data_IF_452685884971
#
_entry.id   IF_452685884971
#
_cell.length_a   1.000
_cell.length_b   1.000
_cell.length_c   1.000
_cell.angle_alpha   90.00
_cell.angle_beta   90.00
_cell.angle_gamma   90.00
#
_symmetry.space_group_name_H-M   'P 1'
#
loop_
_entity.id
_entity.type
_entity.pdbx_description
1 polymer ?
#
# COMPACT_ATOMS: atom_id res chain seq x y z
N UNK A 1 -2.83 -20.98 -6.33
CA UNK A 1 -2.47 -19.41 -6.23
C UNK A 1 -3.75 -18.98 -6.57
N UNK A 2 -4.02 -17.96 -5.44
CA UNK A 2 -5.38 -17.24 -5.55
C UNK A 2 -4.52 -15.75 -6.34
N UNK A 3 -5.37 -15.52 -7.43
CA UNK A 3 -5.36 -14.47 -7.75
C UNK A 3 -5.37 -13.26 -6.88
N UNK A 4 -4.24 -12.63 -7.33
CA UNK A 4 -4.73 -11.09 -6.41
C UNK A 4 -5.50 -10.14 -6.72
N UNK A 5 -6.50 -9.42 -5.77
CA UNK A 5 -7.12 -8.56 -5.77
C UNK A 5 -6.99 -6.79 -5.51
N UNK A 6 -7.29 -6.33 -7.00
CA UNK A 6 -7.10 -4.92 -6.81
C UNK A 6 -8.49 -3.73 -6.55
N UNK A 7 -8.12 -3.44 -6.19
CA UNK A 7 -9.16 -1.90 -5.88
C UNK A 7 -8.82 -0.93 -6.08
N UNK A 8 -9.39 -0.12 -7.37
CA UNK A 8 -9.00 1.08 -8.20
C UNK A 8 -10.09 2.12 -7.53
N UNK A 9 -9.80 2.82 -6.71
CA UNK A 9 -10.38 3.88 -5.74
C UNK A 9 -10.11 5.26 -6.65
N UNK A 10 -11.03 5.87 -7.62
CA UNK A 10 -10.89 6.36 -9.06
C UNK A 10 -12.18 7.14 -9.25
N UNK A 11 -12.43 8.53 -9.23
CA UNK A 11 -13.88 9.27 -9.85
C UNK A 11 -14.05 9.29 -11.37
N UNK A 12 -12.66 9.85 -12.23
CA UNK A 12 -12.38 9.93 -13.46
C UNK A 12 -12.78 8.51 -14.51
N UNK A 13 -13.66 8.39 -14.92
CA UNK A 13 -13.75 7.37 -15.89
C UNK A 13 -12.85 6.86 -16.88
N UNK A 14 -12.28 7.66 -17.30
CA UNK A 14 -10.92 7.25 -18.10
C UNK A 14 -9.81 6.63 -17.47
N UNK A 15 -9.25 7.43 -16.40
CA UNK A 15 -8.55 7.16 -15.94
C UNK A 15 -8.41 5.60 -15.07
N UNK A 16 -9.50 5.46 -14.54
CA UNK A 16 -9.91 4.47 -14.13
C UNK A 16 -9.90 3.10 -14.87
N UNK A 17 -10.78 3.48 -16.11
CA UNK A 17 -10.63 2.37 -17.20
C UNK A 17 -8.98 2.10 -17.78
N UNK A 18 -8.23 2.87 -17.78
CA UNK A 18 -7.45 2.37 -18.07
C UNK A 18 -6.67 1.70 -16.98
N UNK A 19 -6.63 2.38 -15.59
CA UNK A 19 -5.78 1.30 -14.78
C UNK A 19 -6.40 -0.07 -14.40
N UNK A 20 -8.10 -0.30 -14.54
CA UNK A 20 -8.51 -1.50 -15.02
C UNK A 20 -7.67 -2.39 -16.07
N UNK A 21 -7.81 -1.87 -16.86
CA UNK A 21 -7.07 -2.45 -18.61
C UNK A 21 -5.89 -2.64 -18.56
N UNK A 22 -4.73 -1.91 -17.29
CA UNK A 22 -3.57 -1.97 -17.00
C UNK A 22 -3.53 -3.63 -16.31
N UNK A 23 -4.22 -3.06 -15.60
CA UNK A 23 -4.19 -4.53 -14.71
C UNK A 23 -4.80 -6.18 -14.90
N UNK A 24 -5.83 -5.38 -15.32
CA UNK A 24 -6.36 -7.07 -16.26
C UNK A 24 -5.63 -7.77 -17.01
N UNK A 25 -4.87 -7.03 -17.69
CA UNK A 25 -3.77 -7.15 -18.75
C UNK A 25 -2.40 -8.17 -18.31
N UNK A 26 -2.31 -8.14 -16.57
CA UNK A 26 -1.17 -8.31 -16.08
C UNK A 26 -1.64 -9.66 -14.72
N UNK A 27 -3.10 -10.20 -15.14
CA UNK A 27 -3.71 -11.21 -15.03
C UNK A 27 -4.64 -11.03 -13.59
N UNK A 28 -4.49 -9.75 -13.16
CA UNK A 28 -5.03 -9.31 -11.76
C UNK A 28 -6.68 -9.18 -11.79
N UNK A 29 -7.15 -9.97 -11.00
CA UNK A 29 -8.56 -9.59 -10.69
C UNK A 29 -8.87 -8.22 -9.84
N UNK A 30 -9.29 -7.13 -10.88
CA UNK A 30 -9.79 -5.80 -10.92
C UNK A 30 -11.29 -5.10 -10.48
N UNK A 31 -11.29 -4.70 -9.28
CA UNK A 31 -12.58 -4.24 -8.94
C UNK A 31 -12.61 -2.69 -8.68
N UNK A 32 -13.85 -1.75 -8.91
CA UNK A 32 -13.64 -0.31 -9.10
C UNK A 32 -14.50 0.45 -7.69
N UNK A 33 -14.01 1.34 -7.66
CA UNK A 33 -15.04 2.28 -6.36
C UNK A 33 -15.08 4.06 -7.00
N UNK A 34 -15.97 4.69 -7.19
CA UNK A 34 -16.29 6.17 -7.58
C UNK A 34 -15.71 6.81 -6.59
N UNK A 35 -16.15 6.56 -5.47
CA UNK A 35 -15.49 7.12 -4.15
C UNK A 35 -15.85 6.38 -2.72
N UNK A 36 -15.65 6.89 -0.99
CA UNK A 36 -15.43 6.03 -0.39
C UNK A 36 -16.41 5.30 0.05
N UNK A 37 -17.69 5.19 0.11
CA UNK A 37 -18.57 4.36 0.19
C UNK A 37 -18.81 2.91 -0.95
N UNK A 38 -18.66 3.01 -2.11
CA UNK A 38 -18.31 1.83 -2.68
C UNK A 38 -16.97 1.35 -1.96
N UNK A 39 -15.50 2.28 -1.95
CA UNK A 39 -14.56 1.44 -1.53
C UNK A 39 -15.08 0.32 -0.53
N UNK A 40 -15.92 0.97 0.62
CA UNK A 40 -16.16 0.25 1.74
C UNK A 40 -16.82 -0.99 1.82
N UNK A 41 -17.77 -0.74 0.90
CA UNK A 41 -18.55 -1.97 0.83
C UNK A 41 -17.75 -3.05 -0.23
N UNK A 42 -16.50 -2.46 -0.78
CA UNK A 42 -16.01 -3.54 -1.44
C UNK A 42 -15.02 -4.34 -0.85
N UNK A 43 -14.50 -3.42 0.23
CA UNK A 43 -13.60 -4.23 0.88
C UNK A 43 -14.40 -5.23 2.41
N UNK A 44 -15.54 -4.64 2.19
CA UNK A 44 -16.90 -5.74 3.30
C UNK A 44 -16.89 -6.79 2.79
N UNK A 45 -17.12 -7.02 1.66
CA UNK A 45 -17.41 -8.18 0.52
C UNK A 45 -16.21 -8.83 -0.09
N UNK A 46 -14.87 -8.42 -0.41
CA UNK A 46 -13.93 -9.01 -0.73
C UNK A 46 -12.88 -8.67 -0.11
N UNK A 47 -11.77 -9.83 -0.12
CA UNK A 47 -10.39 -9.71 -0.06
C UNK A 47 -9.56 -9.03 -0.86
N UNK A 48 -9.45 -7.59 -0.37
CA UNK A 48 -8.73 -6.77 -1.35
C UNK A 48 -7.03 -7.32 -1.00
N UNK A 49 -6.23 -7.24 -2.19
CA UNK A 49 -4.54 -6.83 -1.71
C UNK A 49 -4.28 -6.08 -1.72
N UNK A 50 -4.69 -5.36 -3.18
CA UNK A 50 -3.86 -3.67 -2.79
C UNK A 50 -5.13 -2.59 -3.10
N UNK A 51 -5.01 -1.74 -2.77
CA UNK A 51 -5.72 -0.42 -2.92
C UNK A 51 -4.45 0.61 -3.70
N UNK A 52 -5.58 0.96 -4.87
CA UNK A 52 -4.96 1.89 -5.96
C UNK A 52 -5.99 3.20 -5.36
N UNK A 53 -5.43 4.26 -4.95
CA UNK A 53 -6.44 5.51 -4.49
C UNK A 53 -6.04 7.14 -4.94
N UNK A 54 -6.68 7.66 -5.74
CA UNK A 54 -6.33 8.95 -6.35
C UNK A 54 -6.76 9.84 -4.96
N UNK A 55 -5.78 10.57 -4.38
CA UNK A 55 -5.71 11.65 -3.80
C UNK A 55 -6.60 12.43 -3.74
N UNK A 56 -7.33 13.10 -5.27
CA UNK A 56 -7.99 14.07 -5.17
C UNK A 56 -9.70 13.61 -5.76
N UNK A 57 -10.40 13.04 -5.10
CA UNK A 57 -11.56 12.22 -4.92
C UNK A 57 -12.73 13.19 -4.32
N UNK A 58 -13.75 12.99 -4.94
CA UNK A 58 -14.47 14.14 -4.81
C UNK A 58 -15.30 13.96 -3.50
N UNK A 59 -16.13 14.82 -2.80
CA UNK A 59 -16.72 14.70 -1.44
C UNK A 59 -15.30 14.36 -0.39
N UNK A 60 -14.90 12.85 -0.06
CA UNK A 60 -14.21 12.17 0.95
C UNK A 60 -12.61 12.87 0.35
N UNK A 61 -11.55 13.61 0.41
CA UNK A 61 -10.16 13.75 0.39
C UNK A 61 -9.74 12.14 0.40
N UNK A 62 -8.63 11.73 -0.31
CA UNK A 62 -8.35 10.43 -0.64
C UNK A 62 -7.37 10.14 0.60
N UNK A 63 -7.00 11.83 1.12
CA UNK A 63 -6.11 10.78 2.40
C UNK A 63 -6.93 10.56 3.64
N UNK A 64 -7.83 11.33 3.54
CA UNK A 64 -9.14 10.56 4.89
C UNK A 64 -9.38 9.43 4.90
N UNK A 65 -9.55 8.72 3.51
CA UNK A 65 -10.07 7.46 3.04
C UNK A 65 -8.89 6.70 3.30
N UNK A 66 -7.88 7.32 3.21
CA UNK A 66 -7.12 6.24 3.66
C UNK A 66 -6.75 5.89 4.98
N UNK A 67 -6.75 6.97 5.74
CA UNK A 67 -6.25 6.83 7.26
C UNK A 67 -7.57 5.86 7.76
N UNK A 68 -8.74 5.99 7.38
CA UNK A 68 -9.95 5.02 7.42
C UNK A 68 -10.07 3.38 7.20
N UNK A 69 -9.22 3.27 5.86
CA UNK A 69 -8.33 2.10 5.21
C UNK A 69 -7.71 1.50 6.10
N UNK A 70 -6.62 2.47 7.01
CA UNK A 70 -5.15 1.76 7.51
C UNK A 70 -6.24 1.32 8.67
N UNK A 71 -7.17 2.04 9.49
CA UNK A 71 -7.87 1.55 10.99
C UNK A 71 -8.86 0.16 10.61
N UNK A 72 -8.97 -0.29 9.61
CA UNK A 72 -10.05 -0.97 9.45
C UNK A 72 -9.29 -2.71 8.58
N UNK A 73 -8.15 -2.15 7.80
CA UNK A 73 -7.56 -3.08 6.63
C UNK A 73 -6.14 -3.14 6.77
N UNK A 74 -5.37 -4.58 6.96
CA UNK A 74 -4.29 -4.21 6.44
C UNK A 74 -3.51 -4.62 5.16
N UNK A 75 -4.06 -4.13 4.31
CA UNK A 75 -3.98 -4.04 2.89
C UNK A 75 -2.57 -2.74 2.38
N UNK A 76 -2.02 -3.27 1.23
CA UNK A 76 -1.35 -2.33 0.57
C UNK A 76 -1.86 -1.40 -0.34
N UNK A 77 -1.35 -0.13 -0.07
CA UNK A 77 -1.75 1.22 -0.81
C UNK A 77 -1.37 1.81 -1.41
N UNK A 78 -1.38 2.27 -2.53
CA UNK A 78 -0.46 3.03 -3.52
C UNK A 78 -1.42 4.03 -3.94
N UNK A 79 -0.62 5.18 -3.83
CA UNK A 79 -1.58 6.66 -4.03
C UNK A 79 -1.13 7.07 -5.54
N UNK A 80 -2.43 8.01 -6.11
CA UNK A 80 -2.50 8.45 -7.10
C UNK A 80 -2.10 9.65 -6.88
N UNK A 81 -0.94 10.55 -7.72
CA UNK A 81 -1.26 12.31 -7.46
C UNK A 81 -1.03 12.90 -8.82
N UNK A 82 -1.46 14.33 -8.53
CA UNK A 82 -0.73 14.68 -9.90
C UNK A 82 0.26 15.52 -9.26
N UNK A 83 0.86 16.13 -10.63
CA UNK A 83 2.47 16.74 -10.72
C UNK A 83 2.30 17.75 -9.58
N UNK A 84 3.55 17.96 -8.77
CA UNK A 84 3.61 18.58 -8.08
C UNK A 84 3.14 19.07 -7.01
N UNK A 85 2.35 17.89 -6.61
CA UNK A 85 1.49 17.54 -5.30
C UNK A 85 2.33 17.27 -4.59
N UNK A 86 3.72 17.85 -4.21
CA UNK A 86 4.83 17.29 -2.61
C UNK A 86 4.10 16.95 -1.41
N UNK A 87 3.15 18.26 -1.04
CA UNK A 87 2.50 18.36 0.17
C UNK A 87 1.62 17.06 0.86
N UNK A 88 0.89 16.34 -0.64
CA UNK A 88 -0.28 15.26 -0.50
C UNK A 88 0.78 14.07 -0.15
N UNK A 89 1.97 14.57 -1.16
CA UNK A 89 2.86 12.66 -1.07
C UNK A 89 3.33 12.69 0.63
N UNK A 90 3.95 13.72 0.97
CA UNK A 90 4.50 13.73 2.14
C UNK A 90 3.29 13.35 3.14
N UNK A 91 2.05 14.27 3.34
CA UNK A 91 0.99 13.57 4.03
C UNK A 91 0.49 11.98 3.28
N UNK A 92 1.05 11.75 2.55
CA UNK A 92 0.56 10.19 1.79
C UNK A 92 0.95 9.15 2.97
N UNK A 93 2.66 9.34 2.55
CA UNK A 93 3.83 9.08 3.71
C UNK A 93 3.58 8.58 5.15
N UNK A 94 2.52 9.66 5.68
CA UNK A 94 2.30 10.12 6.81
C UNK A 94 1.29 9.20 7.28
N UNK A 95 0.50 9.03 6.44
CA UNK A 95 -0.55 7.97 6.50
C UNK A 95 -0.51 6.69 6.52
N UNK A 96 0.80 6.41 5.63
CA UNK A 96 0.89 4.76 5.53
C UNK A 96 1.11 4.27 4.34
N UNK A 97 0.75 4.96 3.18
CA UNK A 97 1.10 4.57 2.09
C UNK A 97 2.03 3.46 1.42
N UNK A 98 2.27 2.87 1.45
CA UNK A 98 3.22 2.06 0.78
C UNK A 98 4.10 2.15 -0.34
N UNK A 99 3.39 3.28 -1.59
CA UNK A 99 4.18 3.98 -2.37
C UNK A 99 3.10 4.85 -3.12
N UNK A 100 3.20 5.59 -4.00
CA UNK A 100 2.84 6.50 -4.55
C UNK A 100 3.29 7.05 -6.23
N UNK A 101 2.44 7.23 -7.32
CA UNK A 101 2.57 7.04 -8.62
C UNK A 101 2.38 8.65 -9.05
N UNK A 102 2.98 9.30 -9.75
CA UNK A 102 2.35 10.68 -9.92
C UNK A 102 1.66 10.58 -11.36
N UNK A 103 0.59 11.51 -11.46
CA UNK A 103 -0.27 11.83 -12.94
C UNK A 103 0.81 12.19 -13.98
N UNK A 104 0.68 12.16 -15.06
CA UNK A 104 0.65 10.92 -15.57
C UNK A 104 1.55 10.17 -15.76
N UNK A 105 0.90 8.42 -15.17
CA UNK A 105 1.79 7.76 -15.18
C UNK A 105 2.43 7.12 -15.91
N UNK A 106 3.56 6.08 -15.96
CA UNK A 106 3.92 5.42 -16.77
C UNK A 106 3.46 3.96 -16.57
N UNK A 107 2.75 2.99 -17.68
CA UNK A 107 2.21 1.64 -17.45
C UNK A 107 3.22 1.01 -17.17
N UNK A 108 4.40 0.80 -17.26
CA UNK A 108 5.06 -0.51 -16.51
C UNK A 108 5.76 -0.11 -15.41
N UNK A 109 6.12 0.84 -14.66
CA UNK A 109 6.17 1.49 -13.74
C UNK A 109 5.06 1.10 -13.39
N UNK A 110 3.99 1.68 -13.05
CA UNK A 110 2.97 1.30 -12.34
C UNK A 110 2.87 -0.17 -12.10
N UNK A 111 2.67 -0.92 -12.98
CA UNK A 111 2.71 -2.68 -12.51
C UNK A 111 4.01 -3.20 -11.65
N UNK A 112 5.06 -2.80 -12.08
CA UNK A 112 6.36 -3.20 -11.13
C UNK A 112 5.97 -3.17 -9.80
N UNK A 113 5.16 -1.22 -9.73
CA UNK A 113 5.45 -0.99 -8.06
C UNK A 113 4.52 -1.89 -7.62
N UNK A 114 3.33 -1.85 -8.16
CA UNK A 114 2.05 -2.84 -8.10
C UNK A 114 2.65 -4.40 -7.50
N UNK A 115 3.38 -4.81 -8.14
CA UNK A 115 4.05 -6.43 -8.24
C UNK A 115 4.19 -6.70 -6.85
N UNK A 116 5.65 -5.35 -6.87
CA UNK A 116 6.23 -5.22 -5.32
C UNK A 116 5.78 -5.23 -4.75
N UNK A 117 4.43 -4.67 -4.15
CA UNK A 117 3.69 -4.31 -3.13
C UNK A 117 2.88 -5.74 -2.74
N UNK A 118 2.30 -6.39 -4.02
CA UNK A 118 1.57 -7.53 -4.17
C UNK A 118 2.45 -8.82 -3.51
N UNK A 119 3.67 -8.79 -3.94
CA UNK A 119 4.68 -9.86 -3.20
C UNK A 119 4.78 -9.49 -1.75
N UNK A 120 5.07 -8.62 -1.58
CA UNK A 120 5.67 -8.47 -0.05
C UNK A 120 3.87 -8.72 0.31
N UNK A 121 3.36 -8.20 0.62
CA UNK A 121 1.65 -8.75 0.95
C UNK A 121 1.32 -10.25 1.11
N UNK A 122 1.61 -10.99 -0.16
CA UNK A 122 0.76 -12.31 -0.72
C UNK A 122 1.65 -13.32 -0.18
N UNK A 123 3.07 -12.91 0.15
CA UNK A 123 4.44 -14.24 0.08
C UNK A 123 4.25 -14.17 1.76
N UNK A 124 3.81 -13.45 2.44
CA UNK A 124 3.93 -13.81 4.15
C UNK A 124 4.16 -15.25 4.62
N UNK A 125 3.46 -16.11 3.83
CA UNK A 125 3.59 -17.78 4.32
C UNK A 125 4.65 -18.57 3.80
N UNK A 126 5.45 -17.80 2.33
CA UNK A 126 5.57 -18.84 1.28
C UNK A 126 7.53 -17.92 1.19
N UNK A 127 7.63 -16.91 2.02
CA UNK A 127 9.40 -16.79 1.90
C UNK A 127 9.70 -17.20 2.66
N UNK A 128 11.16 -17.94 1.66
CA UNK A 128 12.02 -18.78 1.91
C UNK A 128 12.76 -18.21 3.61
N UNK A 129 12.91 -19.42 4.73
CA UNK A 129 13.65 -18.88 5.38
C UNK A 129 14.87 -17.66 5.66
N UNK A 130 15.60 -17.82 4.26
CA UNK A 130 16.95 -17.40 3.97
C UNK A 130 16.57 -16.16 3.56
N UNK A 131 15.32 -15.45 2.92
CA UNK A 131 15.07 -14.16 2.90
C UNK A 131 14.28 -13.39 4.31
N UNK A 132 14.19 -14.11 5.42
CA UNK A 132 13.41 -13.68 6.62
C UNK A 132 15.02 -13.25 7.12
N UNK A 133 16.01 -14.01 7.20
CA UNK A 133 17.36 -13.60 7.40
C UNK A 133 18.12 -11.93 7.27
N UNK A 134 17.52 -12.25 5.91
CA UNK A 134 17.81 -10.71 5.64
C UNK A 134 17.28 -9.06 6.16
N UNK A 135 15.93 -9.81 6.36
CA UNK A 135 14.72 -8.63 6.27
C UNK A 135 14.50 -8.42 8.09
N UNK A 136 15.64 -8.35 9.13
CA UNK A 136 15.92 -7.69 10.22
C UNK A 136 17.14 -7.41 10.83
N UNK A 137 16.86 -6.07 11.05
CA UNK A 137 17.94 -5.41 11.33
C UNK A 137 17.98 -5.42 12.63
N UNK A 138 19.69 -5.64 13.55
CA UNK A 138 20.23 -5.45 15.03
C UNK A 138 21.19 -4.29 15.01
N UNK A 139 20.65 -3.65 16.20
CA UNK A 139 21.23 -2.36 16.24
C UNK A 139 20.98 -1.81 17.84
N UNK A 140 22.24 -2.01 19.10
CA UNK A 140 22.67 -1.41 20.11
C UNK A 140 21.57 -2.13 21.12
N UNK A 141 21.11 -3.17 20.98
CA UNK A 141 20.37 -4.61 21.49
C UNK A 141 19.20 -4.74 21.36
N UNK A 142 18.23 -3.87 20.05
CA UNK A 142 17.34 -3.60 19.20
C UNK A 142 17.28 -4.43 18.05
N UNK A 143 16.11 -4.85 17.81
CA UNK A 143 16.07 -5.60 16.26
C UNK A 143 14.38 -5.13 15.75
N UNK A 144 15.07 -4.84 14.84
CA UNK A 144 13.69 -4.30 13.91
C UNK A 144 13.28 -5.10 12.60
N UNK A 145 12.44 -6.21 12.96
CA UNK A 145 11.66 -6.87 12.09
C UNK A 145 10.74 -5.80 10.76
N UNK A 146 11.15 -5.81 9.63
CA UNK A 146 10.97 -5.34 8.69
C UNK A 146 9.30 -6.10 8.13
N UNK A 147 9.33 -7.22 8.22
CA UNK A 147 7.95 -8.04 7.88
C UNK A 147 6.67 -7.68 8.70
N UNK A 148 6.96 -7.98 10.17
CA UNK A 148 5.92 -7.34 11.01
C UNK A 148 5.60 -6.09 11.61
N UNK A 149 7.04 -5.12 10.99
CA UNK A 149 6.96 -3.70 11.31
C UNK A 149 7.11 -3.53 12.77
N UNK A 150 8.26 -4.29 13.68
CA UNK A 150 7.83 -4.71 14.85
C UNK A 150 8.93 -4.33 15.88
N UNK A 151 9.62 -3.51 16.71
CA UNK A 151 11.04 -3.11 17.25
C UNK A 151 11.05 -4.11 18.57
N UNK A 152 11.76 -5.25 18.40
CA UNK A 152 12.15 -5.77 19.26
C UNK A 152 12.91 -4.93 20.37
N UNK A 153 12.77 -5.02 21.97
CA UNK A 153 13.66 -4.03 22.90
C UNK A 153 14.52 -5.54 23.57
N UNK A 154 15.82 -5.32 24.25
CA UNK A 154 16.93 -6.13 24.79
C UNK A 154 15.98 -6.58 25.65
N UNK A 155 15.38 -6.66 26.35
CA UNK A 155 14.38 -6.80 27.73
C UNK A 155 13.13 -8.03 26.72
N UNK A 156 13.15 -8.34 25.15
CA UNK A 156 12.37 -9.14 24.78
C UNK A 156 11.42 -8.35 24.27
N UNK A 157 10.98 -6.99 24.55
CA UNK A 157 9.29 -6.77 24.53
C UNK A 157 9.51 -6.53 23.23
N UNK A 158 8.36 -6.52 22.28
CA UNK A 158 8.16 -5.96 21.21
C UNK A 158 6.69 -5.01 20.74
N UNK A 159 7.21 -4.12 20.06
CA UNK A 159 6.71 -2.67 20.20
C UNK A 159 6.53 -2.76 18.89
N UNK A 160 4.87 -2.80 17.92
CA UNK A 160 4.48 -2.09 16.65
C UNK A 160 4.75 -1.13 15.94
N UNK A 161 5.57 -0.70 15.20
CA UNK A 161 5.30 0.30 14.79
C UNK A 161 4.42 0.56 13.37
N UNK A 162 4.03 2.36 13.20
CA UNK A 162 3.25 2.53 12.56
C UNK A 162 4.02 2.32 11.09
N UNK A 163 3.60 2.69 10.62
CA UNK A 163 4.26 2.46 8.99
C UNK A 163 4.81 4.04 8.59
N UNK A 164 4.70 5.23 9.09
CA UNK A 164 5.51 6.55 8.88
C UNK A 164 6.55 6.07 9.42
N UNK A 165 6.50 5.80 11.09
CA UNK A 165 7.68 5.69 11.89
C UNK A 165 8.67 4.57 11.26
N UNK A 166 8.18 3.64 10.70
CA UNK A 166 8.52 1.79 10.72
C UNK A 166 9.89 2.77 9.13
N UNK A 167 9.41 3.23 8.16
CA UNK A 167 9.82 4.15 6.99
C UNK A 167 10.75 5.10 7.93
N UNK A 168 10.83 6.04 8.65
CA UNK A 168 11.62 6.93 9.10
C UNK A 168 12.82 6.01 9.48
N UNK A 169 12.69 4.59 10.16
CA UNK A 169 13.84 3.62 10.95
C UNK A 169 14.37 3.55 9.67
N UNK A 170 13.79 2.86 8.65
CA UNK A 170 14.70 2.33 7.48
C UNK A 170 15.57 3.63 6.79
N UNK A 171 15.60 4.72 6.77
CA UNK A 171 15.90 5.76 6.41
C UNK A 171 17.59 6.01 6.92
N UNK A 172 17.42 5.76 8.33
CA UNK A 172 18.38 5.53 9.29
C UNK A 172 19.58 4.28 9.28
N UNK A 173 19.00 3.10 8.41
CA UNK A 173 19.69 2.03 8.53
C UNK A 173 20.49 1.73 6.90
#
# INVERSE_FOLDING_TARGET
MQTPHILIVEDELVTRNTLKSIFEAEGYDVFEATDGAEMHQILSEYDINLVIMDINLPGKNGLLLARELREQANVALMFLTGRDNEVDKILGLEIGADDYITKPFNPRELTIRARNLLSRTMNLGTVSEERRSVESYKFNGWELDINSRSLIGPDGEQYKLPRSEFRAMLHFL
#
